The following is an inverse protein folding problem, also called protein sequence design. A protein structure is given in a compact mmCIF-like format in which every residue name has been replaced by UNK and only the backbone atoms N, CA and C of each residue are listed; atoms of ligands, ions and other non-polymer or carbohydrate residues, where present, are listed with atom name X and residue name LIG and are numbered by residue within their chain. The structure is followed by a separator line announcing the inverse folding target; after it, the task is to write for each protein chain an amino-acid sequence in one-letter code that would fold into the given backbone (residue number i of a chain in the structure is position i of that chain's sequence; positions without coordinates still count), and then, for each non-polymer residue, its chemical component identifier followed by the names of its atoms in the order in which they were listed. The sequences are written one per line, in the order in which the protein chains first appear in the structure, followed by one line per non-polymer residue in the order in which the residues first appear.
data_IF_733334376382
#
_entry.id   IF_733334376382
#
_cell.length_a   1.000
_cell.length_b   1.000
_cell.length_c   1.000
_cell.angle_alpha   90.00
_cell.angle_beta   90.00
_cell.angle_gamma   90.00
#
_symmetry.space_group_name_H-M   'P 1'
#
loop_
_entity.id
_entity.type
_entity.pdbx_description
1 polymer ?
#
# COMPACT_ATOMS: atom_id res chain seq x y z
N UNK A 1 -15.12 -15.69 24.87
CA UNK A 1 -14.34 -15.39 23.85
C UNK A 1 -14.54 -14.30 22.95
N UNK A 2 -14.09 -12.85 23.18
CA UNK A 2 -14.60 -12.45 21.78
C UNK A 2 -13.68 -12.19 20.79
N UNK A 3 -14.11 -12.23 19.33
CA UNK A 3 -13.87 -12.32 18.07
C UNK A 3 -13.98 -11.15 17.96
N UNK A 4 -13.34 -10.12 17.71
CA UNK A 4 -13.68 -8.88 16.58
C UNK A 4 -13.28 -8.97 14.97
N UNK A 5 -13.71 -8.35 14.30
CA UNK A 5 -13.67 -8.61 13.32
C UNK A 5 -13.19 -7.40 13.06
N UNK A 6 -12.08 -6.91 11.90
CA UNK A 6 -12.14 -5.43 11.47
C UNK A 6 -12.71 -4.93 10.33
N UNK A 7 -13.92 -4.24 10.36
CA UNK A 7 -14.59 -3.63 9.14
C UNK A 7 -14.07 -3.40 8.38
N UNK A 8 -12.74 -2.79 8.19
CA UNK A 8 -12.16 -2.04 7.06
C UNK A 8 -11.64 -2.98 6.12
N UNK A 9 -10.93 -4.51 6.76
CA UNK A 9 -10.49 -5.16 6.14
C UNK A 9 -11.26 -6.09 5.15
N UNK A 10 -12.46 -6.73 5.66
CA UNK A 10 -14.02 -7.48 5.46
C UNK A 10 -14.13 -7.12 4.12
N UNK A 11 -13.68 -6.04 3.24
CA UNK A 11 -14.50 -6.19 1.94
C UNK A 11 -13.49 -6.22 0.79
N UNK A 12 -12.12 -7.01 1.20
CA UNK A 12 -10.88 -7.42 0.12
C UNK A 12 -11.07 -8.91 -0.11
N UNK A 13 -11.66 -9.63 -1.21
CA UNK A 13 -11.64 -10.81 -1.44
C UNK A 13 -10.76 -12.24 -0.99
N UNK A 14 -9.69 -11.12 -1.14
CA UNK A 14 -7.82 -11.99 -0.43
C UNK A 14 -8.02 -12.44 0.71
N UNK A 15 -8.20 -11.46 2.01
CA UNK A 15 -8.76 -12.06 3.21
C UNK A 15 -8.79 -10.89 4.02
N UNK A 16 -9.06 -11.03 5.51
CA UNK A 16 -9.18 -10.21 6.46
C UNK A 16 -8.62 -10.54 7.64
N UNK A 17 -8.55 -8.80 8.43
CA UNK A 17 -8.27 -8.92 9.78
C UNK A 17 -8.98 -9.33 11.30
N UNK A 18 -8.66 -9.84 12.05
CA UNK A 18 -9.58 -10.37 13.10
C UNK A 18 -8.60 -10.01 14.40
N UNK A 19 -9.26 -10.17 15.67
CA UNK A 19 -8.45 -10.06 17.07
C UNK A 19 -9.54 -11.51 17.56
N UNK A 20 -8.42 -11.68 18.19
CA UNK A 20 -8.97 -13.19 19.66
C UNK A 20 -7.74 -12.87 20.79
N UNK A 21 -8.21 -12.56 21.46
CA UNK A 21 -7.56 -12.04 22.91
C UNK A 21 -6.48 -11.15 22.76
N UNK A 22 -7.08 -10.19 22.42
CA UNK A 22 -6.00 -8.93 22.34
C UNK A 22 -4.78 -9.04 20.86
N UNK A 23 -4.90 -10.40 20.62
CA UNK A 23 -3.59 -10.80 19.35
C UNK A 23 -4.42 -10.43 17.86
N UNK A 24 -3.59 -9.65 16.80
CA UNK A 24 -4.13 -9.34 15.08
C UNK A 24 -3.50 -10.71 15.14
N UNK A 25 -4.27 -10.92 13.99
CA UNK A 25 -4.72 -12.17 12.93
C UNK A 25 -4.84 -11.50 11.86
N UNK A 26 -4.20 -12.50 10.64
CA UNK A 26 -5.23 -12.47 9.24
C UNK A 26 -5.67 -13.44 8.83
N UNK A 27 -6.91 -13.65 8.07
CA UNK A 27 -7.30 -14.94 7.38
C UNK A 27 -6.72 -14.85 5.97
N UNK A 28 -6.51 -15.77 5.33
CA UNK A 28 -6.13 -15.71 3.65
C UNK A 28 -7.00 -16.61 3.29
N UNK A 29 -7.46 -16.14 2.13
CA UNK A 29 -9.27 -16.15 1.50
C UNK A 29 -8.27 -17.80 0.29
N UNK A 30 -9.21 -18.46 0.19
CA UNK A 30 -8.92 -19.27 -1.23
C UNK A 30 -8.66 -18.49 -2.58
N UNK A 31 -9.65 -17.39 -2.61
CA UNK A 31 -9.11 -16.68 -3.93
C UNK A 31 -7.68 -16.47 -4.06
N UNK A 32 -6.98 -16.41 -2.83
CA UNK A 32 -5.57 -15.70 -2.98
C UNK A 32 -4.91 -16.59 -2.81
N UNK A 33 -4.66 -17.65 -2.67
CA UNK A 33 -4.19 -18.83 -2.30
C UNK A 33 -2.24 -19.09 -3.12
N UNK A 34 -3.03 -19.01 -4.65
CA UNK A 34 -1.75 -19.06 -5.80
C UNK A 34 -1.39 -17.71 -5.38
N UNK A 35 -1.68 -16.34 -5.12
CA UNK A 35 -0.61 -15.72 -5.25
C UNK A 35 0.38 -15.61 -4.02
N UNK A 36 -0.19 -15.82 -2.66
CA UNK A 36 0.48 -16.36 -1.41
C UNK A 36 1.21 -17.24 -1.31
N UNK A 37 0.87 -18.52 -1.83
CA UNK A 37 1.75 -19.58 -2.00
C UNK A 37 3.28 -19.43 -2.78
N UNK A 38 3.23 -18.77 -4.20
CA UNK A 38 4.10 -18.07 -4.95
C UNK A 38 4.95 -17.01 -4.36
N UNK A 39 4.18 -16.41 -3.67
CA UNK A 39 4.76 -14.92 -2.54
C UNK A 39 6.10 -15.82 -1.67
N UNK A 40 5.69 -16.64 -1.24
CA UNK A 40 6.49 -17.39 -0.46
C UNK A 40 7.91 -18.39 -0.82
N UNK A 41 6.81 -18.96 -2.26
CA UNK A 41 8.15 -19.92 -2.64
C UNK A 41 9.23 -19.11 -3.74
N UNK A 42 8.65 -17.97 -4.28
CA UNK A 42 9.62 -17.47 -4.82
C UNK A 42 10.80 -16.56 -4.05
N UNK A 43 10.50 -16.57 -2.84
CA UNK A 43 11.70 -15.77 -1.49
C UNK A 43 11.22 -14.62 -1.90
N UNK A 44 10.23 -14.01 -2.02
CA UNK A 44 9.75 -12.41 -2.20
C UNK A 44 9.51 -12.28 -0.29
N UNK A 45 9.02 -12.63 0.26
CA UNK A 45 8.39 -12.73 1.70
C UNK A 45 9.67 -12.52 2.58
N UNK A 46 11.26 -13.87 2.22
CA UNK A 46 12.02 -13.83 2.88
C UNK A 46 12.98 -12.05 2.47
N UNK A 47 12.63 -11.67 1.41
CA UNK A 47 13.54 -10.37 0.91
C UNK A 47 13.11 -9.60 1.45
N UNK A 48 12.17 -9.28 1.83
CA UNK A 48 11.09 -7.81 1.98
C UNK A 48 11.47 -8.19 3.53
N UNK A 49 10.89 -9.18 4.07
CA UNK A 49 10.87 -9.03 5.83
C UNK A 49 12.08 -9.01 6.20
N UNK A 50 13.45 -9.87 5.77
CA UNK A 50 14.89 -9.38 6.39
C UNK A 50 15.47 -8.18 5.86
N UNK A 51 14.78 -7.25 4.84
CA UNK A 51 15.04 -6.03 4.77
C UNK A 51 14.24 -4.91 5.33
N UNK A 52 13.43 -5.44 6.46
CA UNK A 52 12.57 -4.50 7.22
C UNK A 52 11.31 -3.97 6.17
N UNK A 53 11.35 -4.39 5.18
CA UNK A 53 10.33 -3.64 3.78
C UNK A 53 8.65 -4.23 4.44
N UNK A 54 8.66 -5.75 4.78
CA UNK A 54 7.35 -5.86 5.28
C UNK A 54 7.06 -6.25 6.79
N UNK A 55 6.42 -6.33 7.15
CA UNK A 55 5.79 -6.94 8.11
C UNK A 55 6.06 -8.52 8.47
N UNK A 56 6.52 -8.81 9.28
CA UNK A 56 7.13 -10.17 9.42
C UNK A 56 5.43 -10.99 10.03
N UNK A 57 5.69 -12.44 9.53
CA UNK A 57 4.71 -13.06 9.60
C UNK A 57 4.66 -14.03 10.31
N UNK A 58 3.96 -15.07 11.25
CA UNK A 58 4.23 -16.30 11.16
C UNK A 58 3.01 -17.16 10.44
N UNK A 59 2.72 -18.12 10.25
CA UNK A 59 1.61 -18.70 9.80
C UNK A 59 0.99 -19.60 11.39
N UNK A 60 -0.17 -19.69 11.88
CA UNK A 60 -0.61 -20.11 12.82
C UNK A 60 -1.39 -21.30 12.49
N UNK A 61 -1.74 -22.39 13.66
CA UNK A 61 -3.05 -23.39 13.58
C UNK A 61 -4.01 -22.91 13.73
N UNK A 62 -5.01 -23.21 12.37
CA UNK A 62 -6.40 -22.35 12.89
C UNK A 62 -7.38 -22.88 13.45
N UNK A 63 -7.29 -24.55 13.86
CA UNK A 63 -7.62 -25.58 14.33
C UNK A 63 -8.73 -25.14 14.98
N UNK A 64 -8.12 -24.04 16.13
CA UNK A 64 -9.09 -22.85 17.39
C UNK A 64 -9.37 -21.99 16.74
N UNK A 65 -9.36 -21.65 15.75
CA UNK A 65 -9.91 -20.68 15.43
C UNK A 65 -11.27 -20.49 14.89
N UNK A 66 -12.32 -19.40 15.06
CA UNK A 66 -13.66 -19.66 14.08
C UNK A 66 -13.90 -19.25 12.85
N UNK A 67 -13.37 -19.09 11.63
CA UNK A 67 -13.42 -19.27 10.92
C UNK A 67 -12.63 -20.35 9.94
N UNK A 68 -13.35 -21.50 9.76
CA UNK A 68 -12.96 -22.59 9.19
C UNK A 68 -13.33 -22.58 7.82
N UNK A 69 -13.31 -21.49 6.84
CA UNK A 69 -13.61 -21.51 5.46
C UNK A 69 -12.08 -20.78 4.71
N UNK A 70 -11.29 -20.22 5.46
CA UNK A 70 -10.23 -19.88 5.06
C UNK A 70 -9.16 -20.76 4.73
N UNK A 71 -8.31 -20.33 3.61
CA UNK A 71 -7.03 -20.92 3.33
C UNK A 71 -6.01 -21.39 4.21
N UNK A 72 -5.55 -19.92 4.59
CA UNK A 72 -4.40 -20.22 5.96
C UNK A 72 -4.77 -18.63 6.81
N UNK A 73 -4.33 -19.16 7.85
CA UNK A 73 -4.35 -17.76 8.79
C UNK A 73 -3.01 -17.64 8.68
N UNK A 74 -2.26 -16.25 9.62
CA UNK A 74 -1.21 -15.80 9.72
C UNK A 74 -1.18 -14.77 10.99
N UNK A 75 0.03 -15.00 11.80
CA UNK A 75 0.14 -13.39 12.63
C UNK A 75 1.01 -12.43 12.39
N UNK A 76 0.73 -11.59 12.00
CA UNK A 76 1.73 -10.51 11.81
C UNK A 76 2.38 -9.79 12.99
N UNK A 77 3.77 -9.33 12.90
CA UNK A 77 4.23 -8.74 14.20
C UNK A 77 3.59 -7.44 14.97
N UNK A 78 3.09 -7.10 15.87
CA UNK A 78 2.34 -6.00 15.98
C UNK A 78 3.20 -4.76 16.11
N UNK A 79 2.39 -3.69 15.19
CA UNK A 79 3.33 -2.03 15.53
C UNK A 79 2.61 -1.64 16.67
N UNK A 80 3.17 -1.02 17.76
CA UNK A 80 2.53 -0.76 18.78
C UNK A 80 2.38 0.57 18.71
N UNK A 81 2.65 1.91 17.58
CA UNK A 81 1.79 3.18 17.21
C UNK A 81 1.54 2.96 15.44
N UNK A 82 0.07 3.48 15.66
CA UNK A 82 -0.58 3.33 14.04
C UNK A 82 -0.16 5.19 13.76
N UNK A 83 0.03 5.60 13.06
CA UNK A 83 0.00 6.30 12.30
C UNK A 83 -0.29 6.56 11.00
N UNK A 84 -0.98 8.12 10.58
CA UNK A 84 -1.38 8.27 9.64
C UNK A 84 -0.97 8.69 8.17
N UNK A 85 -0.88 9.11 7.68
CA UNK A 85 0.14 9.83 6.05
C UNK A 85 -0.35 11.19 6.21
N UNK A 86 -1.64 11.46 6.86
CA UNK A 86 -1.44 12.99 6.94
C UNK A 86 -0.76 13.50 8.25
N UNK A 87 -0.17 12.68 9.13
CA UNK A 87 0.15 12.94 10.36
C UNK A 87 1.41 13.02 10.19
N UNK A 88 2.14 12.48 8.92
CA UNK A 88 3.91 12.60 8.82
C UNK A 88 4.53 13.67 8.08
N UNK A 89 5.36 13.80 8.91
CA UNK A 89 6.47 15.10 8.34
C UNK A 89 6.83 14.51 6.78
N UNK A 90 6.78 15.53 5.56
CA UNK A 90 7.58 15.61 4.52
C UNK A 90 8.45 14.60 4.41
N UNK A 91 9.26 14.64 5.49
CA UNK A 91 10.73 13.29 5.26
C UNK A 91 10.47 11.72 5.53
N UNK A 92 9.22 11.68 6.52
CA UNK A 92 8.08 10.67 6.44
C UNK A 92 7.77 10.42 5.11
N UNK A 93 7.30 11.09 4.73
CA UNK A 93 6.15 10.98 3.38
C UNK A 93 6.78 10.38 2.30
N UNK A 94 7.99 11.30 2.34
CA UNK A 94 9.00 10.88 1.20
C UNK A 94 9.73 9.71 1.31
N UNK A 95 10.15 9.17 2.00
CA UNK A 95 10.57 7.35 2.62
C UNK A 95 9.38 6.67 2.35
N UNK A 96 8.41 6.83 3.18
CA UNK A 96 7.31 6.46 2.68
C UNK A 96 7.12 5.72 0.94
N UNK A 97 7.12 6.90 -0.01
CA UNK A 97 6.88 6.91 -0.82
C UNK A 97 8.19 5.99 -1.72
N UNK A 98 9.37 5.82 -1.44
CA UNK A 98 10.46 5.43 -1.49
C UNK A 98 10.82 4.18 -1.27
N UNK A 99 9.94 3.78 -0.08
CA UNK A 99 10.14 2.42 0.09
C UNK A 99 9.17 1.69 -0.66
N UNK A 100 7.40 2.52 -0.71
CA UNK A 100 7.07 1.24 -1.89
C UNK A 100 7.56 1.27 -3.04
N UNK A 101 8.31 2.37 -3.78
CA UNK A 101 8.78 1.86 -4.71
C UNK A 101 10.11 0.63 -4.80
N UNK A 102 10.35 0.78 -3.58
CA UNK A 102 11.41 -0.43 -3.48
C UNK A 102 11.08 -1.83 -3.56
N UNK A 103 9.93 -1.46 -2.89
CA UNK A 103 9.04 -3.01 -2.66
C UNK A 103 8.50 -3.66 -4.61
N UNK A 104 7.95 -2.63 -5.26
CA UNK A 104 7.69 -2.70 -6.03
C UNK A 104 8.78 -3.36 -7.27
N UNK A 105 10.16 -2.64 -6.64
CA UNK A 105 10.88 -3.20 -7.57
C UNK A 105 11.89 -4.73 -7.56
N UNK A 106 11.78 -5.13 -6.01
CA UNK A 106 12.32 -6.40 -5.14
C UNK A 106 10.78 -7.42 -5.98
N UNK A 107 9.92 -6.76 -5.91
CA UNK A 107 8.46 -7.63 -6.16
C UNK A 107 9.15 -8.68 -7.26
N UNK A 108 9.04 -7.09 -8.45
CA UNK A 108 9.69 -7.19 -9.86
C UNK A 108 10.27 -8.08 -10.14
N UNK A 109 11.55 -8.60 -9.71
CA UNK A 109 12.81 -8.96 -9.66
C UNK A 109 12.58 -10.80 -8.60
N UNK A 110 11.70 -11.19 -8.28
CA UNK A 110 10.67 -12.55 -8.39
C UNK A 110 9.31 -12.38 -8.98
N UNK A 111 9.55 -12.41 -9.93
CA UNK A 111 8.04 -12.46 -10.55
C UNK A 111 7.03 -11.96 -10.35
N UNK A 112 6.72 -10.72 -9.00
CA UNK A 112 5.75 -10.84 -8.13
C UNK A 112 5.39 -9.32 -8.80
N UNK A 113 3.98 -8.26 -8.26
CA UNK A 113 3.82 -7.55 -8.72
C UNK A 113 2.89 -6.68 -7.17
N UNK A 114 3.70 -5.28 -7.10
CA UNK A 114 2.88 -4.68 -5.98
C UNK A 114 1.32 -4.43 -6.38
N UNK A 115 -0.23 -4.88 -5.89
CA UNK A 115 -1.22 -4.44 -6.87
C UNK A 115 -1.78 -3.24 -6.39
N UNK A 116 -1.53 -2.81 -4.76
CA UNK A 116 -1.52 -1.43 -4.12
C UNK A 116 -0.63 -0.56 -4.10
N UNK A 117 -0.89 0.61 -4.27
CA UNK A 117 0.19 1.79 -3.73
C UNK A 117 -0.27 2.40 -2.50
N UNK A 118 -1.33 2.46 -1.95
CA UNK A 118 -2.19 2.98 -0.87
C UNK A 118 -0.83 3.59 0.74
N UNK A 119 -1.20 5.10 0.37
CA UNK A 119 -0.07 5.27 1.78
C UNK A 119 -0.44 5.17 2.88
N UNK A 120 -1.72 4.46 3.28
CA UNK A 120 -2.20 3.97 4.39
C UNK A 120 -2.04 2.37 4.86
N UNK A 121 -0.95 1.59 3.62
CA UNK A 121 -0.50 0.30 3.81
C UNK A 121 0.85 0.75 4.59
N UNK A 122 1.35 1.71 4.49
CA UNK A 122 2.48 2.06 5.08
C UNK A 122 2.56 2.15 6.44
N UNK A 123 3.45 1.68 7.66
CA UNK A 123 3.53 2.58 8.90
C UNK A 123 4.88 2.52 9.10
N UNK A 124 5.22 3.11 10.00
CA UNK A 124 6.76 3.10 11.02
C UNK A 124 6.63 2.56 11.82
N UNK A 125 7.93 1.43 12.04
CA UNK A 125 8.57 0.77 12.35
C UNK A 125 9.68 1.09 13.38
N UNK A 126 9.88 0.98 14.28
CA UNK A 126 11.50 1.36 14.54
C UNK A 126 12.02 2.66 13.94
N UNK A 127 11.79 3.71 13.68
CA UNK A 127 12.54 4.73 12.56
C UNK A 127 11.71 4.71 11.16
N UNK A 128 11.49 3.55 10.78
CA UNK A 128 11.57 2.93 9.24
C UNK A 128 10.19 2.61 8.79
N UNK A 129 9.75 3.13 7.78
CA UNK A 129 8.80 2.53 6.73
C UNK A 129 8.60 1.05 6.42
N UNK A 130 7.78 0.34 6.82
CA UNK A 130 7.56 -0.48 6.33
C UNK A 130 5.77 -0.96 5.71
N UNK A 131 5.46 -2.38 4.76
CA UNK A 131 4.36 -2.27 4.17
C UNK A 131 4.31 -3.27 5.00
N UNK A 132 2.39 -3.22 5.45
CA UNK A 132 1.97 -3.57 6.93
C UNK A 132 0.87 -5.01 5.87
N UNK A 133 0.67 -4.45 4.60
CA UNK A 133 -0.37 -5.71 4.48
C UNK A 133 0.09 -6.55 2.65
N UNK A 134 0.29 -8.12 3.96
CA UNK A 134 1.10 -8.88 2.96
C UNK A 134 -0.22 -9.22 2.12
N UNK A 135 -1.01 -9.33 2.07
CA UNK A 135 -2.20 -9.69 0.56
C UNK A 135 -1.83 -8.63 -0.50
N UNK A 136 -0.88 -7.83 -0.74
CA UNK A 136 -0.51 -6.38 -1.47
C UNK A 136 0.02 -7.36 -2.86
N UNK A 137 0.49 -8.56 -3.19
CA UNK A 137 1.45 -8.95 -4.24
C UNK A 137 0.42 -9.95 -4.80
N UNK A 138 1.12 -9.74 -6.11
CA UNK A 138 0.27 -10.73 -7.16
C UNK A 138 1.55 -11.29 -8.45
N UNK A 139 0.96 -11.98 -8.94
CA UNK A 139 1.80 -13.20 -9.80
C UNK A 139 1.89 -11.79 -10.53
N UNK A 140 3.08 -11.33 -11.66
CA UNK A 140 3.25 -10.59 -12.84
C UNK A 140 3.62 -11.44 -13.95
N UNK A 141 2.76 -10.63 -14.41
CA UNK A 141 2.83 -11.23 -15.99
C UNK A 141 3.75 -10.04 -16.95
N UNK A 142 4.66 -11.00 -17.57
CA UNK A 142 5.41 -10.01 -18.10
C UNK A 142 4.80 -9.07 -19.28
N UNK A 143 5.38 -7.65 -19.12
CA UNK A 143 4.87 -6.53 -20.28
C UNK A 143 3.18 -6.19 -19.29
N UNK A 144 2.70 -6.60 -18.65
CA UNK A 144 1.16 -5.53 -17.82
C UNK A 144 1.91 -4.65 -17.40
N UNK A 145 1.25 -3.32 -17.56
CA UNK A 145 2.01 -1.70 -16.47
C UNK A 145 1.37 -2.11 -15.23
N UNK A 146 1.89 -1.28 -14.24
CA UNK A 146 1.53 -1.67 -13.19
C UNK A 146 0.44 -1.04 -12.36
N UNK A 147 -0.62 -1.68 -12.22
CA UNK A 147 -1.98 -1.29 -12.31
C UNK A 147 -2.17 -0.22 -11.25
N UNK A 148 -1.31 -0.56 -10.02
CA UNK A 148 -1.20 0.74 -8.88
C UNK A 148 -0.50 1.80 -9.29
N UNK A 149 -0.21 2.15 -10.77
CA UNK A 149 0.58 3.37 -10.94
C UNK A 149 -0.03 4.49 -10.46
N UNK A 150 -1.33 4.77 -10.93
CA UNK A 150 -2.22 5.68 -10.84
C UNK A 150 -2.38 6.42 -8.96
N UNK A 151 -2.22 4.83 -8.39
CA UNK A 151 -2.62 5.16 -6.67
C UNK A 151 -1.36 5.51 -6.17
N UNK A 152 -0.55 5.13 -7.13
CA UNK A 152 0.86 6.35 -6.14
C UNK A 152 1.07 7.34 -6.24
N UNK A 153 1.02 7.70 -7.91
CA UNK A 153 0.60 9.10 -8.28
C UNK A 153 -0.28 9.75 -7.40
N UNK A 154 -1.46 9.06 -6.81
CA UNK A 154 -2.57 10.15 -5.93
C UNK A 154 -2.23 9.76 -4.71
N UNK A 155 -1.94 9.00 -4.11
CA UNK A 155 -1.51 8.80 -2.52
C UNK A 155 0.20 8.68 -2.01
N UNK A 156 0.75 9.34 -2.89
CA UNK A 156 3.01 9.59 -2.89
C UNK A 156 2.97 11.22 -3.56
N UNK A 157 3.17 10.71 -5.05
CA UNK A 157 3.85 11.88 -5.81
C UNK A 157 3.01 12.91 -5.85
N UNK A 158 1.46 13.13 -5.68
CA UNK A 158 0.72 14.20 -5.83
C UNK A 158 0.75 15.23 -4.75
N UNK A 159 0.73 14.50 -3.62
CA UNK A 159 1.09 14.99 -2.12
C UNK A 159 2.18 15.82 -1.90
N UNK A 160 3.53 14.81 -2.38
CA UNK A 160 4.82 15.39 -2.22
C UNK A 160 4.99 16.74 -3.17
N UNK A 161 4.38 16.49 -4.07
CA UNK A 161 4.55 17.63 -5.00
C UNK A 161 3.49 18.78 -4.76
N UNK A 162 2.56 18.61 -3.92
CA UNK A 162 1.48 19.79 -3.62
C UNK A 162 2.62 20.15 -1.85
N UNK A 163 3.46 19.72 -1.49
CA UNK A 163 4.10 19.97 -0.12
C UNK A 163 5.11 20.59 -0.87
N UNK A 164 5.97 20.00 -1.91
CA UNK A 164 7.04 20.95 -2.11
C UNK A 164 6.76 22.34 -3.11
N UNK A 165 6.02 22.50 -3.67
CA UNK A 165 5.75 23.58 -4.58
C UNK A 165 4.58 24.45 -3.96
N UNK A 166 3.90 24.26 -2.84
CA UNK A 166 3.52 24.75 -2.50
C UNK A 166 3.35 25.09 -1.04
N UNK A 167 2.80 24.17 -0.28
CA UNK A 167 2.87 24.26 1.50
C UNK A 167 2.63 23.21 1.73
N UNK A 168 3.49 22.73 2.89
CA UNK A 168 4.02 21.64 3.64
C UNK A 168 2.46 21.14 4.14
N UNK A 169 2.03 21.48 4.66
CA UNK A 169 0.76 21.79 5.31
C UNK A 169 -1.01 20.81 4.26
N UNK A 170 -0.45 20.70 2.79
CA UNK A 170 -1.38 20.63 1.75
C UNK A 170 -1.18 18.43 2.15
N UNK A 171 -0.63 18.17 2.90
CA UNK A 171 -0.19 16.74 2.93
C UNK A 171 -1.23 16.29 4.29
N UNK A 172 -1.93 17.14 4.36
CA UNK A 172 -3.18 17.29 5.51
C UNK A 172 -4.64 16.61 5.01
N UNK A 173 -4.52 16.85 3.30
CA UNK A 173 -5.66 16.83 2.58
C UNK A 173 -6.07 15.13 2.69
N UNK A 174 -4.70 14.69 2.93
CA UNK A 174 -5.14 13.02 2.88
C UNK A 174 -5.93 12.43 3.78
N UNK A 175 -6.63 13.01 5.07
CA UNK A 175 -7.43 12.52 6.02
C UNK A 175 -8.57 12.30 5.20
N UNK A 176 -9.19 13.81 4.31
CA UNK A 176 -10.51 13.47 3.70
C UNK A 176 -10.54 12.75 2.59
N UNK A 177 -9.14 12.52 1.60
CA UNK A 177 -8.90 11.63 0.34
C UNK A 177 -8.21 10.18 0.91
N UNK A 178 -8.86 9.67 1.71
CA UNK A 178 -8.44 7.94 2.27
C UNK A 178 -7.85 7.34 0.91
N UNK A 179 -8.07 7.49 -0.32
CA UNK A 179 -7.87 6.32 -1.22
C UNK A 179 -6.68 7.53 -2.25
N UNK A 180 -6.06 8.70 -2.21
CA UNK A 180 -5.67 9.40 -2.82
C UNK A 180 -6.19 10.98 -3.03
N UNK A 181 -5.16 11.64 -3.33
CA UNK A 181 -5.66 12.76 -4.03
C UNK A 181 -5.75 13.09 -5.44
N UNK A 182 -7.07 13.36 -6.26
CA UNK A 182 -7.39 12.99 -7.56
C UNK A 182 -6.42 13.81 -8.55
N UNK A 183 -5.80 13.31 -9.34
CA UNK A 183 -4.57 13.87 -10.19
C UNK A 183 -5.09 15.13 -11.04
N UNK A 184 -6.50 15.31 -11.40
CA UNK A 184 -6.63 16.83 -11.78
C UNK A 184 -6.63 17.77 -11.07
N UNK A 185 -7.40 17.65 -9.32
CA UNK A 185 -7.39 18.27 -8.45
C UNK A 185 -5.88 18.82 -8.58
N UNK A 186 -4.53 17.43 -7.83
CA UNK A 186 -3.09 18.48 -7.59
C UNK A 186 -2.92 18.95 -9.18
N UNK A 187 -3.25 18.48 -10.10
CA UNK A 187 -2.91 19.13 -11.37
C UNK A 187 -3.25 20.74 -10.91
N UNK A 188 -4.10 21.00 -10.93
CA UNK A 188 -5.07 21.79 -10.81
C UNK A 188 -4.64 23.33 -9.55
N UNK A 189 -4.02 22.55 -8.82
CA UNK A 189 -3.34 23.20 -7.48
C UNK A 189 -1.75 23.45 -7.53
N UNK A 190 -1.36 22.66 -8.59
CA UNK A 190 0.34 23.05 -8.62
C UNK A 190 0.48 24.51 -9.75
N UNK A 191 1.61 25.04 -9.32
CA UNK A 191 2.02 26.32 -9.90
C UNK A 191 2.68 25.49 -11.63
N UNK A 192 2.01 26.86 -12.57
CA UNK A 192 1.84 26.17 -13.63
C UNK A 192 3.12 26.51 -13.97
N UNK A 193 4.08 26.46 -13.78
CA UNK A 193 6.37 26.52 -13.80
C UNK A 193 5.94 24.50 -14.02
N UNK A 194 5.50 23.89 -13.21
CA UNK A 194 5.26 22.08 -12.76
C UNK A 194 5.17 21.66 -14.16
N UNK A 195 4.26 22.36 -14.96
CA UNK A 195 4.18 22.22 -16.67
C UNK A 195 5.11 21.87 -17.24
N UNK A 196 6.39 22.50 -16.71
CA UNK A 196 7.70 22.62 -18.02
C UNK A 196 8.62 21.31 -17.15
N UNK A 197 8.52 21.12 -15.72
CA UNK A 197 8.90 19.73 -15.18
C UNK A 197 8.72 18.75 -15.69
N UNK A 198 9.29 17.98 -16.59
CA UNK A 198 9.32 16.72 -17.60
C UNK A 198 8.40 15.31 -16.55
N UNK A 199 9.17 15.62 -15.80
CA UNK A 199 8.50 14.18 -14.54
C UNK A 199 6.86 14.69 -14.27
N UNK A 200 6.77 16.14 -13.46
CA UNK A 200 5.12 16.19 -13.17
C UNK A 200 4.48 16.64 -14.42
N UNK A 201 5.13 17.07 -15.26
CA UNK A 201 4.39 16.79 -16.57
C UNK A 201 3.61 15.16 -16.69
N UNK A 202 4.62 14.48 -16.74
CA UNK A 202 4.33 13.01 -17.37
C UNK A 202 3.45 12.69 -16.65
N UNK A 203 3.33 12.40 -15.41
CA UNK A 203 2.92 11.84 -14.28
C UNK A 203 1.60 12.47 -13.72
N UNK A 204 1.72 13.53 -13.86
CA UNK A 204 0.47 14.43 -12.90
C UNK A 204 -0.29 15.29 -13.95
N UNK A 205 0.33 15.92 -14.75
CA UNK A 205 -0.75 16.68 -15.61
C UNK A 205 -1.15 16.39 -16.89
N UNK A 206 -0.45 15.04 -17.64
CA UNK A 206 -0.92 14.57 -18.56
C UNK A 206 -1.63 13.33 -18.17
N UNK A 207 -1.34 12.37 -17.06
CA UNK A 207 -2.06 11.63 -16.22
C UNK A 207 -3.80 12.67 -15.84
N UNK A 208 -3.83 13.40 -15.67
CA UNK A 208 -5.04 14.18 -15.06
C UNK A 208 -5.93 14.33 -15.98
N UNK A 209 -5.21 14.88 -17.33
CA UNK A 209 -6.12 14.92 -18.44
C UNK A 209 -6.50 13.86 -19.28
N UNK A 210 -5.97 12.70 -19.34
CA UNK A 210 -6.29 11.71 -20.23
C UNK A 210 -7.26 11.04 -19.24
N UNK A 211 -7.63 11.41 -18.19
CA UNK A 211 -8.36 10.68 -16.69
C UNK A 211 -9.79 11.54 -17.58
N UNK A 212 -10.25 12.77 -17.83
CA UNK A 212 -11.21 13.53 -17.68
C UNK A 212 -11.82 12.98 -19.18
N UNK A 213 -10.55 12.74 -20.65
CA UNK A 213 -11.18 12.23 -21.88
C UNK A 213 -11.93 10.64 -21.82
N UNK A 214 -11.55 9.71 -20.66
CA UNK A 214 -12.49 8.60 -20.56
C UNK A 214 -13.02 8.18 -19.81
N UNK A 215 -13.47 9.38 -18.81
CA UNK A 215 -14.56 9.37 -18.05
C UNK A 215 -15.61 9.78 -18.50
N UNK A 216 -16.12 10.33 -19.49
CA UNK A 216 -17.28 10.83 -20.42
C UNK A 216 -17.88 9.54 -21.35
#
# INVERSE_FOLDING_TARGET
MITETENSSFRDPSGFIFYRDGICYRQINPTYKEHYEYFLESGLYEKLSNEGFLIPHETVDASHLPFSNGYRTIRPESIPFVSYPYEWCFTQFKNAALVTLAILKRALGHDMILKDANAYNIQFYQGQPILIDTLSFEKYQEGEPWTAYKQFCENFLGPLALMSYKDIRLGRILREYIDGIPLDLVSSLLPKRTYLNFHLATHIHLHARYQKDYAG
#
